data_IF_593610679546
#
_entry.id   IF_593610679546
#
_cell.length_a   1.000
_cell.length_b   1.000
_cell.length_c   1.000
_cell.angle_alpha   90.00
_cell.angle_beta   90.00
_cell.angle_gamma   90.00
#
_symmetry.space_group_name_H-M   'P 1'
#
loop_
_entity.id
_entity.type
_entity.pdbx_description
1 polymer ?
#
# COMPACT_ATOMS: atom_id res chain seq x y z
N UNK A 1 -26.12 -11.47 -25.03
CA UNK A 1 -24.85 -11.72 -25.33
C UNK A 1 -24.25 -9.97 -24.45
N UNK A 2 -23.69 -9.85 -23.66
CA UNK A 2 -23.26 -8.49 -22.86
C UNK A 2 -21.86 -8.60 -23.62
N UNK A 3 -21.40 -7.46 -24.72
CA UNK A 3 -20.56 -7.51 -25.30
C UNK A 3 -19.81 -6.89 -24.59
N UNK A 4 -18.19 -7.58 -24.39
CA UNK A 4 -17.88 -7.09 -23.56
C UNK A 4 -16.32 -6.11 -24.12
N UNK A 5 -15.93 -5.56 -23.41
CA UNK A 5 -15.65 -4.16 -24.00
C UNK A 5 -14.10 -4.14 -24.39
N UNK A 6 -14.34 -3.17 -25.70
CA UNK A 6 -12.64 -3.78 -26.42
C UNK A 6 -11.53 -3.19 -25.46
N UNK A 7 -11.69 -2.15 -24.41
CA UNK A 7 -10.80 -1.74 -23.75
C UNK A 7 -10.53 -1.74 -22.53
N UNK A 8 -11.12 -3.27 -21.96
CA UNK A 8 -11.21 -3.54 -20.77
C UNK A 8 -11.53 -2.60 -19.80
N UNK A 9 -12.87 -2.21 -19.97
CA UNK A 9 -13.48 -1.36 -19.11
C UNK A 9 -12.56 0.33 -18.84
N UNK A 10 -11.46 0.84 -20.17
CA UNK A 10 -10.63 1.88 -19.92
C UNK A 10 -11.85 3.10 -20.14
N UNK A 11 -12.38 3.82 -20.13
CA UNK A 11 -12.69 5.12 -20.30
C UNK A 11 -11.93 6.43 -20.80
N UNK A 12 -12.80 7.51 -21.08
CA UNK A 12 -11.86 8.65 -21.59
C UNK A 12 -11.00 8.80 -20.48
N UNK A 13 -11.27 8.96 -19.52
CA UNK A 13 -10.62 9.43 -17.68
C UNK A 13 -9.53 8.69 -17.49
N UNK A 14 -9.64 7.20 -17.64
CA UNK A 14 -8.61 6.40 -17.43
C UNK A 14 -7.52 6.10 -18.44
N UNK A 15 -7.99 6.21 -19.59
CA UNK A 15 -7.10 6.40 -21.23
C UNK A 15 -6.21 7.69 -21.08
N UNK A 16 -6.44 8.77 -20.37
CA UNK A 16 -5.49 10.11 -20.18
C UNK A 16 -5.23 9.88 -19.29
N UNK A 17 -5.33 9.32 -17.89
CA UNK A 17 -4.28 8.85 -16.81
C UNK A 17 -3.39 7.94 -17.21
N UNK A 18 -3.79 6.78 -18.22
CA UNK A 18 -2.74 6.04 -18.41
C UNK A 18 -1.58 6.57 -19.32
N UNK A 19 -2.22 7.55 -20.46
CA UNK A 19 -1.26 8.22 -21.03
C UNK A 19 -0.05 9.06 -20.71
N UNK A 20 -0.98 9.94 -19.55
CA UNK A 20 0.04 10.35 -18.74
C UNK A 20 1.18 9.84 -17.47
N UNK A 21 0.46 8.96 -17.31
CA UNK A 21 1.30 8.08 -16.50
C UNK A 21 2.85 7.27 -17.60
N UNK A 22 1.99 6.99 -18.75
CA UNK A 22 3.23 6.20 -19.56
C UNK A 22 4.12 7.54 -20.10
N UNK A 23 3.75 9.06 -20.11
CA UNK A 23 4.54 9.93 -20.32
C UNK A 23 5.35 9.95 -19.57
N UNK A 24 4.78 10.17 -17.87
CA UNK A 24 5.98 10.64 -16.64
C UNK A 24 7.17 9.41 -16.64
N UNK A 25 6.24 8.23 -16.53
CA UNK A 25 6.89 7.11 -16.50
C UNK A 25 8.71 7.39 -17.29
N UNK A 26 8.07 7.17 -18.67
CA UNK A 26 9.28 7.58 -19.96
C UNK A 26 10.40 8.73 -19.60
N UNK A 27 9.99 9.34 -19.04
CA UNK A 27 10.46 10.88 -18.64
C UNK A 27 11.31 10.50 -17.57
N UNK A 28 11.01 9.96 -16.30
CA UNK A 28 11.66 9.83 -15.09
C UNK A 28 12.47 8.70 -14.56
N UNK A 29 11.99 7.09 -15.19
CA UNK A 29 12.01 6.35 -15.38
C UNK A 29 12.06 5.11 -16.34
N UNK A 30 13.51 5.50 -16.81
CA UNK A 30 14.03 4.81 -18.06
C UNK A 30 14.76 3.72 -17.31
N UNK A 31 14.65 2.36 -18.21
CA UNK A 31 15.47 1.38 -17.89
C UNK A 31 17.27 1.87 -17.42
N UNK A 32 17.84 2.67 -17.94
CA UNK A 32 19.37 2.56 -17.91
C UNK A 32 19.20 3.44 -16.35
N UNK A 33 18.21 4.12 -15.83
CA UNK A 33 17.83 4.79 -14.39
C UNK A 33 17.76 4.21 -13.72
N UNK A 34 16.64 3.05 -14.12
CA UNK A 34 16.08 1.84 -12.96
C UNK A 34 17.66 0.85 -13.07
N UNK A 35 18.03 0.74 -14.00
CA UNK A 35 19.13 -0.56 -14.15
C UNK A 35 20.43 0.42 -12.76
N UNK A 36 20.91 1.91 -13.43
CA UNK A 36 22.05 2.46 -12.26
C UNK A 36 21.32 1.75 -11.04
N UNK A 37 19.72 2.70 -10.36
CA UNK A 37 19.62 2.31 -8.92
C UNK A 37 20.23 1.47 -8.87
N UNK A 38 19.45 0.20 -9.54
CA UNK A 38 19.45 -0.98 -8.81
C UNK A 38 20.85 -2.07 -8.96
N UNK A 39 21.77 -1.58 -9.54
CA UNK A 39 23.10 -2.48 -10.26
C UNK A 39 24.20 -1.56 -9.31
N UNK A 40 23.90 -0.40 -8.78
CA UNK A 40 24.89 0.61 -8.38
C UNK A 40 25.37 -0.22 -7.31
N UNK A 41 25.19 -0.80 -6.62
CA UNK A 41 26.22 -1.90 -5.52
C UNK A 41 26.02 -3.42 -5.80
N UNK A 42 27.42 -4.11 -6.21
CA UNK A 42 27.12 -5.80 -6.83
C UNK A 42 26.93 -7.11 -5.84
N UNK A 43 27.03 -6.19 -4.61
CA UNK A 43 26.61 -6.76 -2.93
C UNK A 43 24.99 -7.80 -3.52
N UNK A 44 25.06 -9.19 -2.81
CA UNK A 44 24.46 -10.13 -3.08
C UNK A 44 23.13 -9.96 -1.78
N UNK A 45 24.00 -9.12 -0.73
CA UNK A 45 23.24 -8.55 0.13
C UNK A 45 22.22 -7.54 0.47
N UNK A 46 22.74 -7.05 -0.42
CA UNK A 46 22.14 -5.33 -0.97
C UNK A 46 20.54 -5.34 -0.84
N UNK A 47 19.80 -5.97 -0.74
CA UNK A 47 18.22 -5.85 -0.49
C UNK A 47 17.95 -5.44 1.00
N UNK A 48 18.51 -5.42 1.59
CA UNK A 48 18.90 -4.17 2.69
C UNK A 48 18.52 -3.01 2.36
N UNK A 49 19.08 -2.62 1.06
CA UNK A 49 19.04 -0.94 1.12
C UNK A 49 17.15 -0.53 0.66
N UNK A 50 16.47 0.19 1.08
CA UNK A 50 15.42 0.24 0.46
C UNK A 50 15.33 1.38 -0.70
N UNK A 51 15.43 1.48 -1.92
CA UNK A 51 15.64 2.15 -3.03
C UNK A 51 13.96 2.51 -3.17
N UNK A 52 14.10 3.90 -3.20
CA UNK A 52 12.73 5.00 -3.16
C UNK A 52 13.43 6.69 -3.68
N UNK A 53 12.77 7.38 -4.59
CA UNK A 53 12.98 8.66 -4.86
C UNK A 53 11.57 9.54 -4.26
N UNK A 54 12.00 9.44 -3.51
CA UNK A 54 11.34 10.70 -2.21
C UNK A 54 10.13 12.49 -3.54
N UNK A 55 11.33 12.16 -4.24
CA UNK A 55 11.39 13.32 -5.41
C UNK A 55 10.01 13.28 -6.41
N UNK A 56 10.19 12.21 -6.66
CA UNK A 56 9.42 11.25 -7.50
C UNK A 56 8.12 10.98 -6.96
N UNK A 57 8.07 10.38 -5.81
CA UNK A 57 6.35 10.09 -4.74
C UNK A 57 5.88 11.78 -4.90
N UNK A 58 6.50 12.67 -4.65
CA UNK A 58 5.80 14.15 -4.44
C UNK A 58 5.24 14.67 -5.71
N UNK A 59 6.09 14.39 -6.65
CA UNK A 59 5.34 14.75 -8.27
C UNK A 59 4.21 13.95 -8.44
N UNK A 60 4.04 12.57 -7.66
CA UNK A 60 2.83 11.63 -8.64
C UNK A 60 1.97 12.33 -7.67
N UNK A 61 2.47 12.74 -6.51
CA UNK A 61 1.17 13.00 -5.27
C UNK A 61 0.69 14.17 -5.89
N UNK A 62 1.29 15.21 -6.66
CA UNK A 62 1.57 16.87 -7.36
C UNK A 62 0.11 16.43 -8.41
N UNK A 63 0.51 15.54 -9.18
CA UNK A 63 -0.39 14.81 -10.29
C UNK A 63 -1.80 13.94 -9.80
N UNK A 64 -2.02 13.96 -8.33
CA UNK A 64 -3.23 13.55 -7.99
C UNK A 64 -3.40 12.17 -8.04
N UNK A 65 -2.03 11.41 -8.15
CA UNK A 65 -2.30 9.58 -8.53
C UNK A 65 -2.80 8.92 -6.91
N UNK A 66 -2.04 9.41 -6.12
CA UNK A 66 -2.26 9.09 -4.40
C UNK A 66 -3.88 9.18 -4.21
N UNK A 67 -4.65 10.45 -4.28
CA UNK A 67 -6.00 10.98 -3.94
C UNK A 67 -7.08 10.45 -5.48
N UNK A 68 -6.35 9.84 -6.46
CA UNK A 68 -7.27 9.43 -7.35
C UNK A 68 -8.73 8.50 -7.29
N UNK A 69 -8.18 7.30 -6.14
CA UNK A 69 -9.11 6.25 -5.78
C UNK A 69 -9.60 6.79 -4.26
N UNK A 70 -8.77 7.74 -4.02
CA UNK A 70 -10.08 8.02 -2.33
C UNK A 70 -10.92 8.84 -3.06
N UNK A 71 -12.18 8.74 -1.95
CA UNK A 71 -13.42 8.73 -1.99
C UNK A 71 -13.50 10.41 -2.02
N UNK A 72 -14.11 11.57 -2.35
CA UNK A 72 -14.40 12.87 -2.91
C UNK A 72 -14.86 12.98 -1.00
N UNK A 73 -15.65 12.02 -0.32
CA UNK A 73 -15.54 12.72 1.04
C UNK A 73 -14.36 12.65 1.88
N UNK A 74 -13.52 11.88 1.83
CA UNK A 74 -11.69 12.01 2.65
C UNK A 74 -11.19 12.87 1.59
N UNK A 75 -11.56 13.61 0.67
CA UNK A 75 -10.64 14.81 -0.04
C UNK A 75 -10.38 14.37 -0.92
N UNK A 76 -10.03 13.25 -2.06
CA UNK A 76 -9.99 12.31 -2.91
C UNK A 76 -10.82 12.73 -4.57
N UNK A 77 -10.52 11.89 -5.09
CA UNK A 77 -11.34 12.12 -6.76
C UNK A 77 -12.38 11.09 -7.24
N UNK A 78 -12.17 10.04 -6.49
CA UNK A 78 -13.67 9.11 -6.49
C UNK A 78 -13.36 8.16 -7.27
N UNK A 79 -11.84 8.09 -8.30
CA UNK A 79 -12.49 7.22 -9.34
C UNK A 79 -12.60 5.16 -8.95
N UNK A 80 -12.88 4.86 -9.90
CA UNK A 80 -12.71 3.39 -9.59
C UNK A 80 -11.94 2.67 -9.87
N UNK A 81 -11.68 1.16 -9.50
CA UNK A 81 -10.57 0.47 -9.27
C UNK A 81 -9.82 0.53 -10.48
N UNK A 82 -10.45 0.51 -11.68
CA UNK A 82 -9.89 0.67 -12.73
C UNK A 82 -8.92 2.18 -13.15
N UNK A 83 -9.02 3.13 -12.39
CA UNK A 83 -8.02 3.98 -12.81
C UNK A 83 -6.79 3.55 -12.11
N UNK A 84 -6.59 2.76 -10.77
CA UNK A 84 -5.63 2.08 -10.31
C UNK A 84 -5.03 1.17 -11.26
N UNK A 85 -5.97 0.49 -12.00
CA UNK A 85 -5.07 -0.49 -12.27
C UNK A 85 -4.14 0.15 -13.88
N UNK A 86 -4.82 1.68 -14.57
CA UNK A 86 -4.52 2.34 -15.22
C UNK A 86 -3.00 2.64 -15.02
N UNK A 87 -2.82 3.68 -13.93
CA UNK A 87 -1.61 3.66 -12.83
C UNK A 87 -0.73 2.40 -12.55
N UNK A 88 -1.16 1.13 -12.43
CA UNK A 88 -0.37 0.24 -11.84
C UNK A 88 0.10 -0.52 -12.84
N UNK A 89 -0.18 -0.61 -14.27
CA UNK A 89 -0.08 -0.88 -15.50
C UNK A 89 1.38 -0.24 -16.08
N UNK A 90 1.22 1.27 -15.76
CA UNK A 90 2.61 1.75 -16.47
C UNK A 90 3.80 1.77 -15.40
N UNK A 91 3.01 2.17 -13.88
CA UNK A 91 4.35 1.66 -12.95
C UNK A 91 5.05 0.79 -12.88
N UNK A 92 4.68 -0.55 -13.51
CA UNK A 92 4.88 -2.28 -13.38
C UNK A 92 5.34 -2.15 -14.87
N UNK A 93 5.76 -1.60 -16.52
CA UNK A 93 5.94 -1.18 -17.03
C UNK A 93 7.11 -0.63 -16.73
N UNK A 94 7.19 0.44 -16.01
CA UNK A 94 8.90 1.10 -15.70
C UNK A 94 9.44 0.27 -14.71
N UNK A 95 8.94 -0.83 -14.23
CA UNK A 95 9.32 -1.40 -12.79
C UNK A 95 10.04 -0.05 -11.87
N UNK A 96 9.14 1.02 -11.41
CA UNK A 96 8.88 1.81 -10.41
C UNK A 96 9.00 1.49 -9.28
N UNK A 97 10.23 2.13 -8.49
CA UNK A 97 10.09 1.17 -7.20
C UNK A 97 9.81 2.24 -6.18
N UNK A 98 8.39 2.17 -5.97
CA UNK A 98 7.62 3.25 -5.09
C UNK A 98 6.94 2.11 -4.38
N UNK A 99 5.92 3.18 -3.06
CA UNK A 99 5.28 2.25 -2.17
C UNK A 99 3.44 2.88 -3.21
N UNK A 100 3.49 2.89 -4.49
CA UNK A 100 1.83 3.90 -5.02
C UNK A 100 1.34 1.98 -5.24
N UNK A 101 1.75 0.83 -5.09
CA UNK A 101 0.99 -0.36 -5.38
C UNK A 101 0.29 -0.62 -3.82
N UNK A 102 0.82 -0.58 -2.75
CA UNK A 102 0.84 -0.81 -1.63
C UNK A 102 -0.35 0.13 -0.65
N UNK A 103 -0.19 1.58 -1.54
CA UNK A 103 -0.98 2.59 -1.03
C UNK A 103 -2.42 2.14 -1.75
N UNK A 104 -2.94 1.88 -2.59
CA UNK A 104 -3.69 1.91 -3.55
C UNK A 104 -4.29 0.53 -3.10
N UNK A 105 -3.78 -0.40 -2.06
CA UNK A 105 -4.56 -1.73 -2.06
C UNK A 105 -5.38 -1.42 -0.25
N UNK A 106 -4.51 -0.55 0.48
CA UNK A 106 -4.65 0.36 1.41
C UNK A 106 -5.72 0.90 1.61
N UNK A 107 -5.73 1.76 0.06
CA UNK A 107 -6.90 2.53 -0.16
C UNK A 107 -8.39 1.96 -0.24
N UNK A 108 -8.34 0.99 -1.36
CA UNK A 108 -9.42 0.04 -1.65
C UNK A 108 -9.61 -0.89 -0.16
N UNK A 109 -9.08 -1.54 0.50
CA UNK A 109 -9.25 -2.00 1.99
C UNK A 109 -10.81 -0.74 2.85
N UNK A 110 -9.32 0.57 2.96
CA UNK A 110 -10.29 1.33 3.60
C UNK A 110 -11.72 2.22 3.33
N UNK A 111 -11.76 1.72 2.07
CA UNK A 111 -12.87 2.34 1.72
C UNK A 111 -13.89 1.91 1.99
N UNK A 112 -13.44 0.27 2.10
CA UNK A 112 -14.98 -0.77 2.85
C UNK A 112 -15.11 -0.57 4.36
N UNK A 113 -14.37 0.02 4.80
CA UNK A 113 -14.61 0.63 6.07
C UNK A 113 -15.28 1.29 6.68
N UNK A 114 -16.17 1.70 6.58
CA UNK A 114 -17.44 2.33 7.09
C UNK A 114 -16.80 3.38 8.38
N UNK A 115 -15.93 3.96 8.87
CA UNK A 115 -15.53 4.35 9.70
C UNK A 115 -15.08 5.69 9.93
N UNK A 116 -15.18 7.04 11.21
CA UNK A 116 -14.32 8.32 10.49
C UNK A 116 -13.20 8.42 10.37
N UNK A 117 -12.55 7.35 11.34
CA UNK A 117 -11.12 7.01 11.02
C UNK A 117 -10.39 6.54 10.37
N UNK A 118 -11.11 5.44 9.59
CA UNK A 118 -10.58 5.02 8.02
C UNK A 118 -10.81 6.19 7.32
N UNK A 119 -11.38 7.53 7.13
CA UNK A 119 -11.91 8.59 6.49
C UNK A 119 -10.68 9.13 6.65
N UNK A 120 -10.37 9.36 7.62
CA UNK A 120 -8.79 10.14 8.31
C UNK A 120 -7.45 9.41 8.12
N UNK A 121 -7.39 8.22 7.67
CA UNK A 121 -6.61 7.67 6.95
C UNK A 121 -6.75 8.09 5.38
N UNK A 122 -7.80 7.68 4.55
CA UNK A 122 -7.98 7.89 3.68
C UNK A 122 -7.41 9.20 3.01
N UNK A 123 -7.64 10.75 4.43
CA UNK A 123 -7.41 11.72 3.82
C UNK A 123 -5.76 11.91 3.59
N UNK A 124 -5.08 11.66 4.59
CA UNK A 124 -3.54 11.21 4.61
C UNK A 124 -3.20 10.85 3.18
N UNK A 125 -4.01 9.59 3.18
CA UNK A 125 -3.04 8.95 1.43
C UNK A 125 -3.88 10.25 0.72
N UNK A 126 -4.83 10.47 0.35
CA UNK A 126 -5.01 11.76 -0.75
C UNK A 126 -3.82 12.73 -0.51
N UNK A 127 -3.83 13.30 0.61
CA UNK A 127 -2.95 13.78 0.67
C UNK A 127 -1.07 13.79 0.65
N UNK A 128 -0.79 12.57 -0.29
CA UNK A 128 0.39 11.72 -0.41
C UNK A 128 1.20 11.08 0.56
N UNK A 129 0.52 10.69 1.69
CA UNK A 129 0.69 9.77 2.44
C UNK A 129 0.83 8.45 1.95
N UNK A 130 2.48 7.39 2.00
CA UNK A 130 2.04 6.44 1.64
C UNK A 130 1.90 5.72 2.78
N UNK A 131 1.38 4.30 2.59
CA UNK A 131 0.53 3.46 3.27
C UNK A 131 0.72 1.86 2.93
N UNK A 132 0.47 1.06 3.80
CA UNK A 132 1.18 -0.51 3.61
C UNK A 132 0.04 -1.67 4.37
N UNK A 133 -0.08 -2.35 3.76
CA UNK A 133 -1.30 -3.00 4.57
C UNK A 133 -0.15 -4.21 5.35
N UNK A 134 -0.65 -4.58 6.39
CA UNK A 134 0.02 -5.20 7.54
C UNK A 134 -0.58 -6.57 7.51
N UNK A 135 -1.08 -7.62 7.09
CA UNK A 135 -2.47 -8.46 7.02
C UNK A 135 -1.72 -9.80 6.79
N UNK A 136 -0.58 -10.85 6.12
CA UNK A 136 -0.13 -11.61 5.88
C UNK A 136 0.60 -12.32 7.46
N UNK A 137 0.77 -13.93 7.57
CA UNK A 137 0.86 -14.76 8.60
C UNK A 137 2.44 -15.28 8.14
N UNK A 138 2.93 -15.53 9.01
CA UNK A 138 4.26 -16.66 8.58
C UNK A 138 4.04 -17.51 7.93
N UNK A 139 3.16 -18.18 7.74
CA UNK A 139 2.92 -18.92 6.21
C UNK A 139 2.88 -18.29 5.10
N UNK A 140 2.01 -17.38 4.90
CA UNK A 140 2.10 -16.24 3.75
C UNK A 140 0.42 -16.47 3.47
N UNK A 141 -0.30 -16.85 4.15
CA UNK A 141 -1.53 -17.07 4.32
C UNK A 141 -1.85 -15.11 4.20
N UNK A 142 -2.88 -15.16 3.21
CA UNK A 142 -3.89 -13.75 3.09
C UNK A 142 -5.35 -14.04 4.01
N UNK A 143 -5.86 -15.25 4.03
CA UNK A 143 -6.62 -15.61 4.85
C UNK A 143 -6.79 -14.08 6.18
N UNK A 144 -8.30 -13.46 6.43
CA UNK A 144 -8.16 -12.70 7.76
C UNK A 144 -8.06 -12.96 8.71
N UNK A 145 -8.73 -14.39 9.24
CA UNK A 145 -8.54 -15.15 9.92
C UNK A 145 -7.05 -15.76 10.34
N UNK A 146 -6.16 -16.06 9.67
CA UNK A 146 -4.66 -16.41 10.13
C UNK A 146 -4.36 -15.61 10.71
N UNK A 147 -4.06 -14.37 10.83
CA UNK A 147 -3.39 -13.57 10.82
C UNK A 147 -2.49 -13.79 12.42
N UNK A 148 -1.31 -13.56 12.22
CA UNK A 148 -0.22 -13.29 13.76
C UNK A 148 -0.06 -12.10 14.43
N UNK A 149 -0.76 -11.10 14.38
CA UNK A 149 -1.27 -10.37 15.15
C UNK A 149 -2.61 -9.88 16.21
N UNK A 150 -2.46 -10.31 17.13
CA UNK A 150 -3.05 -9.33 18.57
C UNK A 150 -3.26 -8.24 18.99
N UNK A 151 -4.81 -7.80 19.64
CA UNK A 151 -4.95 -6.71 19.92
C UNK A 151 -5.73 -7.24 21.13
N UNK A 152 -5.07 -6.47 22.55
CA UNK A 152 -5.72 -6.66 23.70
C UNK A 152 -5.79 -5.23 23.93
N UNK A 153 -6.84 -4.22 24.79
CA UNK A 153 -6.64 -3.27 25.45
C UNK A 153 -6.14 -2.15 24.73
N UNK A 154 -6.74 -2.28 23.44
CA UNK A 154 -6.43 -1.32 22.24
C UNK A 154 -4.54 -1.03 21.85
N UNK A 155 -4.01 -2.24 22.38
CA UNK A 155 -2.13 -2.87 22.05
C UNK A 155 -1.99 -3.53 21.11
N UNK A 156 -1.34 -3.60 19.88
CA UNK A 156 -0.95 -4.48 18.92
C UNK A 156 0.24 -5.50 19.50
N UNK A 157 -0.28 -6.68 19.69
CA UNK A 157 1.14 -7.07 19.62
C UNK A 157 1.22 -8.85 18.64
N UNK A 158 2.61 -8.87 18.26
CA UNK A 158 2.86 -10.13 16.97
C UNK A 158 3.27 -9.88 15.91
N UNK A 159 3.12 -10.49 15.11
CA UNK A 159 4.23 -10.16 14.04
C UNK A 159 3.55 -10.25 12.59
N UNK A 160 3.58 -9.53 11.52
CA UNK A 160 3.01 -8.95 10.22
C UNK A 160 4.08 -9.74 9.48
N UNK A 161 3.99 -10.47 8.70
CA UNK A 161 4.55 -10.49 7.52
C UNK A 161 4.77 -10.33 6.25
N UNK A 162 5.56 -10.43 5.38
CA UNK A 162 5.58 -10.31 4.06
C UNK A 162 5.04 -9.14 3.45
N UNK A 163 4.86 -8.04 3.98
CA UNK A 163 4.38 -6.65 4.31
C UNK A 163 5.04 -5.92 3.14
N UNK A 164 4.27 -5.44 1.62
CA UNK A 164 5.13 -4.50 0.78
C UNK A 164 5.31 -3.35 1.15
N UNK A 165 6.21 -2.40 0.57
CA UNK A 165 6.67 -1.61 0.40
C UNK A 165 6.99 -0.61 2.41
N UNK A 166 6.98 -1.82 2.92
CA UNK A 166 6.95 -1.10 4.80
C UNK A 166 7.60 -0.52 5.21
N UNK A 167 9.04 -0.46 4.50
CA UNK A 167 10.16 0.59 4.88
C UNK A 167 9.86 1.91 4.06
N UNK A 168 9.07 1.96 3.15
CA UNK A 168 8.98 3.52 2.42
C UNK A 168 7.11 4.11 3.00
N UNK A 169 6.14 2.99 3.62
CA UNK A 169 5.36 3.16 4.20
C UNK A 169 5.67 4.12 5.74
N UNK A 170 4.63 5.45 5.55
CA UNK A 170 4.31 6.34 6.64
C UNK A 170 2.97 5.96 7.81
N UNK A 171 2.60 4.79 7.22
CA UNK A 171 1.68 4.43 7.89
C UNK A 171 1.34 3.27 7.95
N UNK A 172 0.94 1.81 8.46
CA UNK A 172 0.33 0.70 8.49
C UNK A 172 -1.37 0.82 8.75
N UNK A 173 -1.86 -0.41 7.69
CA UNK A 173 -3.09 -0.75 7.99
C UNK A 173 -3.13 -1.99 8.82
N UNK A 174 -3.14 -2.46 9.91
CA UNK A 174 -3.40 -4.42 10.31
C UNK A 174 -4.41 -5.11 10.57
N UNK A 175 -4.65 -6.12 10.13
CA UNK A 175 -5.37 -6.75 10.62
C UNK A 175 -4.51 -8.00 11.85
N UNK A 176 -5.90 -7.63 13.11
CA UNK A 176 -5.47 -8.18 14.26
C UNK A 176 -6.65 -8.91 14.76
N UNK A 177 -6.41 -9.79 15.56
CA UNK A 177 -7.06 -10.48 16.57
C UNK A 177 -7.41 -10.51 17.84
N UNK A 178 -8.79 -10.09 18.10
CA UNK A 178 -9.66 -9.82 19.76
C UNK A 178 -10.50 -10.93 19.88
N UNK A 179 -10.74 -11.16 20.94
CA UNK A 179 -11.83 -12.10 21.62
C UNK A 179 -13.00 -11.86 20.88
N UNK A 180 -13.17 -10.83 20.09
CA UNK A 180 -14.73 -10.21 19.21
C UNK A 180 -14.56 -10.69 17.98
N UNK A 181 -13.52 -10.81 17.31
CA UNK A 181 -12.96 -11.26 15.85
C UNK A 181 -11.77 -10.67 15.55
N UNK A 182 -11.83 -10.46 14.39
CA UNK A 182 -10.76 -9.78 13.24
C UNK A 182 -11.10 -8.41 13.23
N UNK A 183 -10.59 -7.49 13.53
CA UNK A 183 -10.52 -5.76 13.36
C UNK A 183 -8.85 -5.78 12.13
N UNK A 184 -9.70 -4.18 11.65
CA UNK A 184 -8.09 -3.63 11.37
C UNK A 184 -8.04 -2.26 12.13
N UNK A 185 -6.72 -1.71 12.04
CA UNK A 185 -5.91 -0.90 12.78
C UNK A 185 -4.91 -0.76 12.45
N UNK A 186 -5.46 1.40 12.18
CA UNK A 186 -4.15 2.14 11.53
C UNK A 186 -3.00 2.26 12.81
N UNK A 187 -2.11 2.22 12.69
CA UNK A 187 -0.37 2.66 13.14
C UNK A 187 0.40 3.19 11.91
N UNK A 188 0.99 4.92 12.75
CA UNK A 188 2.25 5.20 12.23
C UNK A 188 3.30 4.08 11.98
N UNK A 189 3.72 3.99 11.23
CA UNK A 189 4.72 3.47 11.02
C UNK A 189 6.62 3.29 11.72
N UNK A 190 6.42 4.64 12.67
CA UNK A 190 7.41 5.18 13.55
C UNK A 190 7.08 5.21 15.18
N UNK A 191 5.96 4.68 14.84
CA UNK A 191 5.19 4.53 16.54
C UNK A 191 6.28 3.96 17.54
N UNK A 192 6.26 4.02 18.37
CA UNK A 192 7.13 3.15 19.82
C UNK A 192 6.48 1.81 19.49
N UNK A 193 7.66 0.53 19.65
CA UNK A 193 7.02 -0.65 19.91
C UNK A 193 7.12 -1.12 18.27
N UNK A 194 6.77 -0.60 17.00
CA UNK A 194 6.82 -0.89 15.55
C UNK A 194 8.35 -1.16 15.33
N UNK A 195 8.74 -2.41 14.53
CA UNK A 195 9.75 -3.04 14.00
C UNK A 195 9.20 -3.37 13.09
N UNK A 196 10.45 -2.63 12.08
CA UNK A 196 10.33 -3.14 11.00
C UNK A 196 11.53 -3.79 10.38
N UNK A 197 11.72 -4.85 9.81
CA UNK A 197 12.86 -5.73 9.05
C UNK A 197 12.88 -5.68 7.90
N UNK A 198 13.44 -5.81 7.55
CA UNK A 198 13.42 -5.76 5.65
C UNK A 198 13.91 -7.49 5.60
N UNK A 199 12.80 -8.23 4.22
CA UNK A 199 13.02 -9.21 4.16
C UNK A 199 13.97 -9.66 2.46
N UNK A 200 14.11 -10.34 2.73
CA UNK A 200 15.81 -10.92 1.70
C UNK A 200 15.00 -11.39 0.17
N UNK A 201 14.62 -10.56 -0.48
CA UNK A 201 14.22 -10.49 -1.99
C UNK A 201 14.74 -10.20 -2.98
N UNK A 202 14.31 -11.27 -4.23
CA UNK A 202 15.62 -11.06 -5.32
C UNK A 202 15.32 -9.61 -6.08
N UNK A 203 13.71 -9.21 -6.34
CA UNK A 203 13.77 -8.31 -6.96
C UNK A 203 14.25 -6.95 -6.53
N UNK A 204 14.61 -6.24 -6.81
CA UNK A 204 15.75 -5.15 -6.26
C UNK A 204 14.64 -3.86 -6.34
N UNK A 205 13.59 -3.86 -7.34
CA UNK A 205 13.03 -2.60 -7.62
C UNK A 205 11.94 -2.93 -6.31
N UNK A 206 11.64 -3.86 -5.71
CA UNK A 206 10.65 -4.08 -4.77
C UNK A 206 11.00 -3.69 -3.19
N UNK A 207 10.48 -3.67 -2.38
CA UNK A 207 10.61 -3.66 -1.03
C UNK A 207 9.81 -4.49 0.14
N UNK A 208 10.14 -5.60 0.38
CA UNK A 208 9.04 -6.51 1.51
C UNK A 208 9.60 -6.33 2.79
N UNK A 209 8.94 -6.59 4.12
CA UNK A 209 9.71 -6.53 5.11
C UNK A 209 9.01 -7.55 6.07
N UNK A 210 9.43 -7.96 7.45
CA UNK A 210 8.12 -8.38 8.47
C UNK A 210 7.97 -7.25 9.67
N UNK A 211 6.88 -7.02 10.40
CA UNK A 211 7.16 -6.32 10.94
C UNK A 211 6.67 -6.56 12.23
N UNK A 212 7.28 -6.51 13.18
CA UNK A 212 7.24 -6.41 14.68
C UNK A 212 6.28 -5.75 15.27
N UNK A 213 5.09 -5.81 16.34
CA UNK A 213 4.41 -4.67 17.23
C UNK A 213 4.69 -5.38 18.73
N UNK A 214 5.06 -4.52 19.57
CA UNK A 214 4.84 -4.85 21.23
C UNK A 214 4.44 -4.36 21.63
N UNK A 215 3.40 -4.35 22.48
CA UNK A 215 2.45 -2.69 22.79
C UNK A 215 2.13 -1.69 22.46
N UNK A 216 1.82 -2.12 21.15
CA UNK A 216 1.63 -0.50 20.08
C UNK A 216 0.21 -0.05 20.07
N UNK A 217 -0.24 1.37 20.52
CA UNK A 217 -1.25 1.64 20.68
C UNK A 217 -1.83 2.28 19.26
N UNK A 218 -2.96 1.27 18.82
CA UNK A 218 -3.81 1.12 17.32
C UNK A 218 -4.96 2.28 17.70
N UNK A 219 -5.17 2.66 16.23
CA UNK A 219 -6.69 3.37 15.91
C UNK A 219 -7.32 2.63 15.30
N UNK A 220 -8.57 1.96 15.91
CA UNK A 220 -9.62 1.28 15.30
C UNK A 220 -9.76 1.74 13.76
N UNK A 221 -9.98 1.30 12.78
CA UNK A 221 -10.61 1.22 11.39
C UNK A 221 -11.49 0.52 10.67
N UNK A 222 -11.96 -0.64 11.58
CA UNK A 222 -12.24 -1.61 11.18
C UNK A 222 -12.78 -2.05 12.52
N UNK A 223 -14.08 -2.06 13.08
CA UNK A 223 -14.43 -3.14 14.19
C UNK A 223 -14.29 -4.64 14.16
N UNK A 224 -13.46 -4.98 15.07
CA UNK A 224 -13.74 -6.55 15.17
C UNK A 224 -14.95 -7.05 14.95
N UNK A 225 -14.80 -8.58 14.17
CA UNK A 225 -15.82 -9.02 13.39
C UNK A 225 -16.11 -8.18 11.32
N UNK A 226 -15.32 -6.90 11.14
CA UNK A 226 -16.20 -6.17 10.09
C UNK A 226 -14.96 -5.93 9.42
N UNK A 227 -13.35 -6.37 10.11
CA UNK A 227 -11.97 -6.36 9.17
C UNK A 227 -11.75 -7.83 8.05
N UNK A 228 -12.47 -8.59 8.54
CA UNK A 228 -12.40 -9.71 7.29
C UNK A 228 -13.15 -9.30 6.23
N UNK A 229 -14.79 -9.07 6.76
CA UNK A 229 -15.20 -8.36 5.21
C UNK A 229 -14.52 -7.65 4.89
N UNK A 230 -13.76 -6.38 4.79
CA UNK A 230 -12.80 -5.32 4.72
C UNK A 230 -11.86 -5.67 3.72
N UNK A 231 -11.72 -7.32 4.15
CA UNK A 231 -10.43 -7.82 3.39
C UNK A 231 -10.82 -8.82 2.44
N UNK A 232 -11.95 -8.85 1.95
CA UNK A 232 -12.49 -9.94 0.88
C UNK A 232 -12.78 -9.54 0.05
#
# INVERSE_FOLDING_TARGET
>A
MIEQPKNFGFGEDETMLRDSAKKFFSDHCGADKIHRQVAGNPDIHRNIECIWDKGLWQQITELGWTAACVPEAAGGIGMPLVAAVALAEEAGRAAFPSPLISTFNTTFVLRECNSAAANDVLAQIAGGKPMSLAITNQQGSWEPTDTDVSIDNGQLNGTAWFVQDARKAEGLVVSARSAAGIGLYYVAADADGVAITADGIIDLTRDQAHISFTGVTAIEVAAPGAGDTALA
#
